data_IF_876287792839
#
_entry.id   IF_876287792839
#
_cell.length_a   1.000
_cell.length_b   1.000
_cell.length_c   1.000
_cell.angle_alpha   90.00
_cell.angle_beta   90.00
_cell.angle_gamma   90.00
#
_symmetry.space_group_name_H-M   'P 1'
#
loop_
_entity.id
_entity.type
_entity.pdbx_description
1 polymer ?
#
# COMPACT_ATOMS: atom_id res chain seq x y z
N UNK A 1 -10.14 5.31 -16.69
CA UNK A 1 -9.25 6.23 -17.55
C UNK A 1 -7.66 6.35 -17.03
N UNK A 2 -7.03 5.01 -16.31
CA UNK A 2 -5.84 5.40 -15.26
C UNK A 2 -4.62 5.24 -15.87
N UNK A 3 -4.56 3.85 -17.18
CA UNK A 3 -2.95 3.46 -17.47
C UNK A 3 -2.36 4.41 -18.31
N UNK A 4 -2.92 5.08 -18.85
CA UNK A 4 -2.47 6.21 -20.11
C UNK A 4 -1.74 7.46 -19.08
N UNK A 5 -1.76 7.81 -18.32
CA UNK A 5 -1.17 8.59 -17.40
C UNK A 5 -0.09 8.31 -16.42
N UNK A 6 -0.06 6.66 -15.69
CA UNK A 6 1.18 6.27 -15.61
C UNK A 6 2.39 5.96 -16.53
N UNK A 7 1.91 5.73 -17.57
CA UNK A 7 2.75 5.48 -18.43
C UNK A 7 3.75 6.88 -19.30
N UNK A 8 2.95 7.39 -19.56
CA UNK A 8 3.77 8.97 -19.70
C UNK A 8 4.20 9.27 -18.52
N UNK A 9 3.51 9.87 -17.45
CA UNK A 9 4.67 10.33 -16.53
C UNK A 9 5.96 9.18 -16.28
N UNK A 10 5.84 7.93 -16.56
CA UNK A 10 7.29 7.17 -16.40
C UNK A 10 8.42 7.34 -17.16
N UNK A 11 7.66 7.55 -18.40
CA UNK A 11 8.34 8.24 -20.04
C UNK A 11 8.93 9.46 -19.15
N UNK A 12 8.19 10.63 -18.70
CA UNK A 12 8.97 11.92 -18.83
C UNK A 12 9.86 11.57 -17.76
N UNK A 13 9.51 11.27 -16.73
CA UNK A 13 10.91 10.93 -15.32
C UNK A 13 11.64 10.17 -16.20
N UNK A 14 11.61 9.45 -16.51
CA UNK A 14 13.34 9.01 -17.71
C UNK A 14 13.48 9.64 -18.15
N UNK A 15 12.90 10.68 -19.24
CA UNK A 15 13.51 11.48 -20.21
C UNK A 15 14.38 12.43 -18.88
N UNK A 16 13.43 12.58 -17.83
CA UNK A 16 14.25 14.17 -17.67
C UNK A 16 15.01 13.53 -16.54
N UNK A 17 15.64 12.13 -15.93
CA UNK A 17 16.13 12.17 -15.57
C UNK A 17 17.89 11.63 -16.02
N UNK A 18 17.26 11.44 -17.86
CA UNK A 18 18.73 11.06 -18.75
C UNK A 18 19.18 12.42 -19.06
N UNK A 19 18.43 13.67 -19.54
CA UNK A 19 18.82 14.64 -19.37
C UNK A 19 19.60 15.25 -18.22
N UNK A 20 19.28 14.97 -17.19
CA UNK A 20 20.27 15.33 -16.10
C UNK A 20 21.51 14.41 -15.93
N UNK A 21 21.82 13.28 -16.52
CA UNK A 21 22.71 12.21 -16.22
C UNK A 21 22.53 11.88 -15.19
N UNK A 22 21.47 11.49 -14.77
CA UNK A 22 21.10 10.65 -13.43
C UNK A 22 20.01 9.68 -13.38
N UNK A 23 19.61 9.33 -14.81
CA UNK A 23 18.66 8.35 -14.82
C UNK A 23 19.24 7.07 -13.90
N UNK A 24 20.54 6.86 -14.61
CA UNK A 24 21.31 5.84 -13.82
C UNK A 24 20.82 4.69 -14.33
N UNK A 25 21.10 3.33 -13.64
CA UNK A 25 20.78 2.07 -13.77
C UNK A 25 18.89 1.97 -12.67
N UNK A 26 18.54 2.86 -12.14
CA UNK A 26 17.62 2.80 -11.61
C UNK A 26 16.15 2.51 -12.09
N UNK A 27 15.82 3.22 -13.64
CA UNK A 27 14.79 3.04 -13.93
C UNK A 27 15.05 1.88 -15.21
N UNK A 28 16.40 1.53 -15.67
CA UNK A 28 16.43 0.31 -16.30
C UNK A 28 16.89 -0.72 -15.95
N UNK A 29 16.59 -1.01 -14.74
CA UNK A 29 17.05 -1.90 -13.85
C UNK A 29 15.54 -2.86 -13.52
N UNK A 30 15.16 -4.17 -14.01
CA UNK A 30 14.28 -4.74 -13.97
C UNK A 30 13.88 -4.76 -12.57
N UNK A 31 14.99 -5.42 -11.42
CA UNK A 31 14.21 -5.75 -10.08
C UNK A 31 14.20 -4.45 -9.40
N UNK A 32 14.44 -3.39 -9.73
CA UNK A 32 14.42 -2.20 -9.53
C UNK A 32 13.27 -1.57 -9.63
N UNK A 33 12.66 -1.56 -10.78
CA UNK A 33 11.34 -1.09 -11.23
C UNK A 33 10.22 -2.11 -10.90
N UNK A 34 10.75 -3.34 -10.52
CA UNK A 34 9.65 -4.51 -10.10
C UNK A 34 9.50 -4.00 -9.10
N UNK A 35 10.37 -3.54 -8.05
CA UNK A 35 10.28 -2.68 -6.38
C UNK A 35 9.42 -1.54 -6.35
N UNK A 36 9.82 -0.43 -7.51
CA UNK A 36 9.29 0.51 -7.19
C UNK A 36 7.97 0.16 -7.79
N UNK A 37 7.06 -0.13 -8.86
CA UNK A 37 5.72 -0.55 -8.90
C UNK A 37 5.35 -1.27 -8.19
N UNK A 38 5.61 -2.09 -7.34
CA UNK A 38 4.98 -2.69 -6.12
C UNK A 38 4.92 -1.84 -5.03
N UNK A 39 5.92 -0.39 -4.72
CA UNK A 39 5.46 0.61 -4.05
C UNK A 39 4.49 1.71 -4.46
N UNK A 40 4.49 1.51 -6.01
CA UNK A 40 3.29 2.72 -6.37
C UNK A 40 1.91 2.01 -6.14
N UNK A 41 1.91 0.73 -6.05
CA UNK A 41 0.48 -0.03 -6.20
C UNK A 41 0.05 0.37 -4.33
N UNK A 42 1.20 -0.09 -3.50
CA UNK A 42 0.85 0.02 -1.80
C UNK A 42 0.47 1.41 -1.77
N UNK A 43 1.86 2.76 -2.16
CA UNK A 43 1.61 4.11 -2.15
C UNK A 43 -0.23 4.10 -2.25
N UNK A 44 -0.77 3.85 -3.50
CA UNK A 44 -2.09 4.23 -3.84
C UNK A 44 -2.94 3.64 -2.76
N UNK A 45 -2.98 2.53 -2.42
CA UNK A 45 -3.80 1.58 -1.33
C UNK A 45 -3.83 2.32 0.10
N UNK A 46 -2.15 3.64 0.23
CA UNK A 46 -2.83 4.04 1.73
C UNK A 46 -2.94 5.49 1.12
N UNK A 47 -3.01 6.20 -0.13
CA UNK A 47 -3.59 7.38 -0.24
C UNK A 47 -4.97 6.93 0.13
N UNK A 48 -5.57 5.85 -0.47
CA UNK A 48 -7.02 5.51 -0.42
C UNK A 48 -7.72 5.23 0.95
N UNK A 49 -6.94 5.14 1.84
CA UNK A 49 -6.77 4.89 2.79
C UNK A 49 -7.00 5.97 4.06
N UNK A 50 -6.25 7.33 3.54
CA UNK A 50 -5.87 8.63 3.85
C UNK A 50 -7.21 9.56 3.31
N UNK A 51 -7.60 9.36 2.27
CA UNK A 51 -8.98 10.11 1.97
C UNK A 51 -10.02 9.44 2.88
N UNK A 52 -10.20 8.11 3.27
CA UNK A 52 -11.13 7.35 3.85
C UNK A 52 -11.54 8.12 5.08
N UNK A 53 -9.93 8.28 5.68
CA UNK A 53 -9.80 8.92 7.06
C UNK A 53 -10.27 10.33 7.06
N UNK A 54 -9.53 11.01 6.50
CA UNK A 54 -9.71 12.27 6.41
C UNK A 54 -11.69 12.87 5.38
N UNK A 55 -12.38 12.23 5.52
CA UNK A 55 -13.41 12.16 5.24
C UNK A 55 -14.57 13.28 6.09
N UNK A 56 -15.42 13.81 5.92
CA UNK A 56 -16.36 14.77 6.70
C UNK A 56 -16.90 13.79 7.32
N UNK A 57 -17.56 13.85 8.68
CA UNK A 57 -18.59 13.26 9.04
C UNK A 57 -18.26 11.87 10.00
N UNK A 58 -17.17 11.18 9.48
CA UNK A 58 -16.48 10.16 10.24
C UNK A 58 -16.46 10.03 11.90
N UNK A 59 -17.33 9.37 12.35
CA UNK A 59 -17.17 9.29 13.81
C UNK A 59 -16.22 8.44 14.18
N UNK A 60 -15.36 8.21 15.12
CA UNK A 60 -14.87 7.52 15.99
C UNK A 60 -15.02 5.98 15.39
N UNK A 61 -16.23 5.35 15.69
CA UNK A 61 -16.47 4.16 14.92
C UNK A 61 -16.19 3.70 13.62
N UNK A 62 -16.43 4.30 13.12
CA UNK A 62 -16.28 4.81 11.30
C UNK A 62 -14.71 4.57 11.71
N UNK A 63 -13.60 5.16 11.89
CA UNK A 63 -12.57 5.35 11.78
C UNK A 63 -12.15 4.04 11.93
N UNK A 64 -12.32 3.52 13.19
CA UNK A 64 -11.92 2.51 14.18
C UNK A 64 -12.23 1.12 13.27
N UNK A 65 -13.43 1.25 12.05
CA UNK A 65 -14.22 0.11 11.26
C UNK A 65 -13.47 0.25 10.12
N UNK A 66 -12.87 1.14 9.21
CA UNK A 66 -11.97 1.74 8.54
C UNK A 66 -10.50 1.31 8.40
N UNK A 67 -9.84 1.57 9.52
CA UNK A 67 -8.43 1.22 10.38
C UNK A 67 -8.50 -0.46 10.68
N UNK A 68 -9.27 -0.96 10.88
CA UNK A 68 -9.54 -2.68 10.95
C UNK A 68 -9.66 -3.30 9.85
N UNK A 69 -10.40 -2.74 8.73
CA UNK A 69 -10.49 -3.22 7.60
C UNK A 69 -8.81 -3.38 6.51
N UNK A 70 -8.68 -2.34 7.05
CA UNK A 70 -7.32 -1.97 6.53
C UNK A 70 -5.85 -2.50 6.87
N UNK A 71 -6.23 -3.31 7.93
CA UNK A 71 -5.21 -3.99 8.92
C UNK A 71 -5.66 -5.25 8.15
N UNK A 72 -6.64 -5.46 7.62
CA UNK A 72 -7.20 -6.88 7.16
C UNK A 72 -6.43 -7.37 5.85
N UNK A 73 -6.91 -5.79 5.29
CA UNK A 73 -6.15 -5.66 3.69
C UNK A 73 -4.79 -5.99 3.20
N UNK A 74 -3.97 -5.95 4.82
CA UNK A 74 -2.56 -5.68 4.82
C UNK A 74 -2.23 -7.69 4.80
N UNK A 75 -2.91 -7.82 6.04
CA UNK A 75 -2.31 -8.95 5.89
C UNK A 75 -3.08 -10.07 5.22
N UNK A 76 -4.11 -10.08 4.11
CA UNK A 76 -4.43 -10.41 3.05
C UNK A 76 -3.42 -10.05 1.39
N UNK A 77 -2.43 -9.05 1.72
CA UNK A 77 -1.67 -8.89 0.92
C UNK A 77 -0.15 -9.57 1.23
N UNK A 78 -0.13 -9.66 2.30
CA UNK A 78 1.37 -11.00 2.93
C UNK A 78 0.68 -11.86 2.46
N UNK A 79 -0.20 -12.37 2.51
CA UNK A 79 -0.06 -14.12 2.19
C UNK A 79 -0.49 -13.95 0.41
N UNK A 80 -1.28 -13.15 0.03
CA UNK A 80 -0.95 -12.99 -1.33
C UNK A 80 0.39 -13.15 -1.87
N UNK A 81 1.45 -12.33 -1.69
CA UNK A 81 2.57 -11.78 -1.60
C UNK A 81 3.36 -13.54 -1.78
N UNK A 82 3.44 -14.44 -0.62
CA UNK A 82 3.98 -15.63 -0.08
C UNK A 82 3.50 -16.67 -1.30
N UNK A 83 2.46 -16.48 -1.60
CA UNK A 83 1.43 -17.05 -2.73
C UNK A 83 1.59 -16.74 -4.42
N UNK A 84 2.85 -15.65 -4.37
CA UNK A 84 2.84 -15.19 -5.81
C UNK A 84 1.82 -14.93 -6.36
N UNK A 85 0.72 -14.07 -5.44
CA UNK A 85 -0.68 -13.81 -6.51
C UNK A 85 -0.89 -12.58 -6.24
N UNK A 86 -1.09 -11.58 -7.52
CA UNK A 86 -1.22 -10.31 -7.27
C UNK A 86 -2.13 -9.64 -7.59
N UNK A 87 -3.58 -9.84 -7.53
CA UNK A 87 -4.62 -9.19 -8.33
C UNK A 87 -4.93 -7.78 -7.61
N UNK A 88 -4.51 -7.14 -6.56
CA UNK A 88 -4.35 -6.18 -6.12
C UNK A 88 -3.61 -5.29 -6.84
N UNK A 89 -2.32 -5.46 -7.21
CA UNK A 89 -1.22 -5.07 -7.15
C UNK A 89 -0.81 -4.53 -8.61
N UNK A 90 -1.36 -3.91 -9.36
CA UNK A 90 -2.00 -3.64 -11.07
C UNK A 90 -0.49 -3.29 -12.05
N UNK A 91 0.15 -2.13 -10.66
CA UNK A 91 1.40 -1.36 -11.49
C UNK A 91 2.66 -2.50 -11.84
N UNK A 92 2.29 -3.62 -10.45
CA UNK A 92 3.50 -4.52 -10.37
C UNK A 92 3.00 -5.53 -11.32
N UNK A 93 2.17 -5.97 -11.73
CA UNK A 93 1.56 -7.35 -12.51
C UNK A 93 2.18 -6.60 -14.18
N UNK A 94 1.99 -5.36 -14.21
CA UNK A 94 2.45 -4.79 -16.21
C UNK A 94 3.72 -4.68 -15.94
N UNK A 95 4.79 -4.10 -14.84
CA UNK A 95 5.95 -4.55 -14.64
C UNK A 95 6.62 -6.02 -15.10
N UNK A 96 5.77 -6.32 -13.97
CA UNK A 96 6.57 -8.18 -13.83
C UNK A 96 6.78 -8.99 -14.40
N UNK A 97 5.11 -8.82 -15.42
CA UNK A 97 5.26 -9.43 -16.56
C UNK A 97 6.09 -9.86 -17.92
N UNK A 98 6.81 -8.84 -17.58
CA UNK A 98 8.07 -8.72 -18.59
C UNK A 98 9.84 -9.36 -18.04
N UNK A 99 9.56 -9.49 -16.40
CA UNK A 99 11.14 -9.67 -15.81
C UNK A 99 10.85 -11.60 -15.73
N UNK A 100 11.80 -12.08 -15.95
CA UNK A 100 11.88 -13.74 -15.70
C UNK A 100 12.24 -14.06 -14.65
N UNK A 101 12.61 -13.16 -13.74
CA UNK A 101 13.14 -13.27 -12.32
C UNK A 101 12.37 -13.71 -11.10
N UNK A 102 12.27 -14.41 -10.41
CA UNK A 102 11.72 -14.59 -9.03
C UNK A 102 12.11 -13.98 -7.69
N UNK A 103 11.83 -12.49 -8.32
CA UNK A 103 12.62 -11.37 -7.23
C UNK A 103 11.48 -11.87 -6.06
N UNK A 104 11.80 -12.49 -4.65
CA UNK A 104 11.01 -12.09 -3.78
C UNK A 104 11.18 -10.66 -3.17
N UNK A 105 9.73 -10.09 -3.31
CA UNK A 105 9.71 -8.70 -3.15
C UNK A 105 9.05 -8.68 -1.59
N UNK A 106 9.99 -8.67 -1.05
CA UNK A 106 10.15 -8.12 0.59
C UNK A 106 9.01 -7.27 0.90
N UNK A 107 8.52 -7.59 1.70
CA UNK A 107 7.21 -6.72 1.77
C UNK A 107 7.70 -6.03 3.15
N UNK A 108 7.54 -4.58 3.01
CA UNK A 108 8.30 -4.02 4.07
C UNK A 108 6.89 -4.64 5.23
N UNK A 109 7.54 -4.31 6.86
CA UNK A 109 7.08 -4.74 7.39
C UNK A 109 6.28 -4.09 8.25
N UNK A 110 5.27 -3.57 6.84
CA UNK A 110 4.05 -2.61 6.87
C UNK A 110 2.39 -3.11 7.57
N UNK A 111 2.27 -3.96 7.82
CA UNK A 111 1.46 -4.09 9.36
C UNK A 111 1.79 -4.38 10.11
N UNK A 112 2.82 -4.32 10.29
CA UNK A 112 3.52 -4.44 12.12
C UNK A 112 3.20 -2.85 12.40
N UNK A 113 4.39 -1.97 11.46
CA UNK A 113 4.16 -0.45 11.37
C UNK A 113 3.08 -0.21 11.46
N UNK A 114 1.76 -0.49 10.75
CA UNK A 114 0.66 0.01 10.77
C UNK A 114 -0.14 -0.20 12.23
N UNK A 115 -0.19 -1.70 12.54
CA UNK A 115 -0.46 -2.26 13.85
C UNK A 115 0.25 -1.36 15.27
N UNK A 116 1.09 -0.81 15.04
CA UNK A 116 1.51 -0.53 16.26
C UNK A 116 1.14 1.58 15.59
N UNK A 117 1.11 1.95 14.94
CA UNK A 117 0.87 3.55 14.82
C UNK A 117 -0.68 3.59 15.11
N UNK A 118 -1.23 2.66 15.15
CA UNK A 118 -3.07 2.33 15.24
C UNK A 118 -2.99 1.93 16.52
N UNK A 119 -2.43 1.36 17.49
CA UNK A 119 -2.23 0.40 18.42
C UNK A 119 -4.00 1.47 19.77
N UNK A 120 -3.60 2.56 20.09
CA UNK A 120 -4.00 2.87 20.74
C UNK A 120 -5.65 3.16 19.77
N UNK A 121 -5.77 2.88 19.40
CA UNK A 121 -7.52 2.67 18.66
C UNK A 121 -7.66 1.66 19.37
N UNK A 122 -7.41 0.57 19.03
CA UNK A 122 -7.63 -0.66 20.03
C UNK A 122 -8.00 -0.91 21.24
N UNK A 123 -7.14 0.29 22.48
CA UNK A 123 -7.75 0.75 23.99
C UNK A 123 -9.49 1.54 23.55
N UNK A 124 -9.32 2.28 22.67
CA UNK A 124 -10.75 2.34 22.92
C UNK A 124 -11.96 1.40 22.28
N UNK A 125 -11.54 0.50 21.71
CA UNK A 125 -12.56 -0.73 21.77
C UNK A 125 -12.61 -1.17 23.31
N UNK A 126 -11.65 -1.51 23.65
CA UNK A 126 -11.22 -2.47 25.22
C UNK A 126 -12.47 -1.38 26.21
N UNK A 127 -12.11 -0.13 25.96
CA UNK A 127 -12.72 0.57 27.60
C UNK A 127 -14.23 1.00 26.84
N UNK A 128 -15.08 0.73 25.85
CA UNK A 128 -16.03 1.20 25.20
C UNK A 128 -16.64 -0.12 25.69
N UNK A 129 -16.14 -0.93 25.45
CA UNK A 129 -17.15 -2.59 26.31
C UNK A 129 -17.16 -3.12 27.51
N UNK A 130 -15.99 -2.22 28.28
CA UNK A 130 -16.26 -1.74 29.59
C UNK A 130 -17.06 -1.27 30.22
N UNK A 131 -17.31 0.27 29.72
CA UNK A 131 -18.71 1.00 30.46
C UNK A 131 -19.30 0.12 29.86
N UNK A 132 -20.00 -0.44 28.73
CA UNK A 132 -21.11 -1.11 28.98
C UNK A 132 -21.30 -2.37 29.73
N UNK A 133 -20.22 -3.11 29.98
CA UNK A 133 -20.66 -4.29 31.15
C UNK A 133 -20.73 -3.55 32.61
N UNK A 134 -19.90 -2.70 33.00
CA UNK A 134 -20.29 -1.83 34.48
C UNK A 134 -21.51 -1.11 34.28
N UNK A 135 -22.45 -0.86 33.30
CA UNK A 135 -23.77 -0.36 33.24
C UNK A 135 -24.88 -1.34 33.65
N UNK A 136 -24.44 -2.03 33.49
CA UNK A 136 -25.76 -3.47 34.07
C UNK A 136 -25.08 -4.12 35.13
#
# INVERSE_FOLDING_TARGET
MTSATSAELRREIDIFLTEKDRAGPFLSNPARLSKLSFLVDITSNLNELDLKLQGKDNLICDLYRIIKGFRRKLSLFEALLEGGNFPHFQCFKDIHAGIAEDGYLEFPDLNKQFLERFSDLDRIESDSLLFWLESV
#
